data_IF_975512487178
#
_entry.id   IF_975512487178
#
_cell.length_a   1.000
_cell.length_b   1.000
_cell.length_c   1.000
_cell.angle_alpha   90.00
_cell.angle_beta   90.00
_cell.angle_gamma   90.00
#
_symmetry.space_group_name_H-M   'P 1'
#
loop_
_entity.id
_entity.type
_entity.pdbx_description
1 polymer ?
#
# COMPACT_ATOMS: atom_id res chain seq x y z
N UNK A 1 -6.73 -2.11 -2.59
CA UNK A 1 -7.00 -0.81 -3.29
C UNK A 1 -6.56 -0.78 -4.48
N UNK A 2 -6.98 -0.08 -5.51
CA UNK A 2 -6.30 0.56 -6.63
C UNK A 2 -6.36 1.64 -6.76
N UNK A 3 -5.32 2.13 -7.06
CA UNK A 3 -4.66 3.56 -7.08
C UNK A 3 -5.75 4.47 -7.99
N UNK A 4 -5.97 5.61 -7.87
CA UNK A 4 -6.34 6.34 -9.62
C UNK A 4 -5.75 6.39 -10.43
N UNK A 5 -5.52 6.74 -11.59
CA UNK A 5 -4.53 7.22 -12.79
C UNK A 5 -4.07 8.89 -12.71
N UNK A 6 -5.10 9.51 -11.79
CA UNK A 6 -4.09 11.06 -10.95
C UNK A 6 -3.70 10.64 -10.08
N UNK A 7 -3.86 10.10 -9.32
CA UNK A 7 -2.96 9.62 -8.47
C UNK A 7 -1.50 9.22 -8.49
N UNK A 8 -1.78 8.36 -9.24
CA UNK A 8 -0.23 7.52 -9.96
C UNK A 8 0.98 8.43 -10.59
N UNK A 9 0.30 9.66 -11.17
CA UNK A 9 0.42 10.64 -12.07
C UNK A 9 1.13 11.35 -11.71
N UNK A 10 0.65 11.64 -10.37
CA UNK A 10 0.91 12.78 -9.25
C UNK A 10 2.29 12.30 -8.89
N UNK A 11 2.17 11.05 -8.44
CA UNK A 11 3.35 10.35 -7.33
C UNK A 11 4.39 10.01 -8.60
N UNK A 12 4.76 9.84 -10.00
CA UNK A 12 5.19 9.52 -10.83
C UNK A 12 5.85 11.08 -10.99
N UNK A 13 5.21 12.18 -11.12
CA UNK A 13 5.66 13.69 -11.26
C UNK A 13 6.44 13.83 -9.93
N UNK A 14 6.26 13.76 -9.07
CA UNK A 14 7.07 13.37 -7.24
C UNK A 14 8.30 13.23 -7.63
N UNK A 15 8.23 11.76 -8.24
CA UNK A 15 9.55 10.78 -8.08
C UNK A 15 10.41 11.56 -8.60
N UNK A 16 9.87 11.73 -10.36
CA UNK A 16 10.83 11.77 -11.11
C UNK A 16 11.47 13.62 -10.47
N UNK A 17 10.77 14.32 -10.56
CA UNK A 17 11.34 15.46 -9.92
C UNK A 17 12.12 15.48 -8.66
N UNK A 18 11.86 14.44 -8.22
CA UNK A 18 12.75 14.29 -6.94
C UNK A 18 12.29 14.59 -5.26
N UNK A 19 11.00 15.49 -5.63
CA UNK A 19 10.07 15.43 -4.39
C UNK A 19 9.55 14.29 -3.76
N UNK A 20 9.01 15.02 -2.40
CA UNK A 20 8.45 13.70 -1.49
C UNK A 20 7.23 13.19 -2.08
N UNK A 21 7.07 12.05 -2.90
CA UNK A 21 5.94 11.39 -3.58
C UNK A 21 4.68 10.75 -2.11
N UNK A 22 5.70 10.26 -0.87
CA UNK A 22 4.88 9.74 0.50
C UNK A 22 3.89 11.12 0.72
N UNK A 23 3.41 12.12 0.51
CA UNK A 23 3.14 13.19 0.66
C UNK A 23 1.12 12.07 0.20
N UNK A 24 1.45 12.14 -0.79
CA UNK A 24 -0.29 11.65 -1.97
C UNK A 24 -0.42 9.94 -1.49
N UNK A 25 0.60 9.50 -0.71
CA UNK A 25 0.34 8.43 0.28
C UNK A 25 -0.47 8.76 1.55
N UNK A 26 0.22 8.78 1.82
CA UNK A 26 -0.60 9.93 2.99
C UNK A 26 -1.99 10.41 2.90
N UNK A 27 -1.84 11.52 1.99
CA UNK A 27 -3.68 12.16 1.55
C UNK A 27 -4.68 10.81 1.80
N UNK A 28 -4.03 10.00 0.64
CA UNK A 28 -4.80 8.50 0.78
C UNK A 28 -5.37 7.88 1.58
N UNK A 29 -4.42 7.95 2.39
CA UNK A 29 -4.52 6.68 3.47
C UNK A 29 -5.45 7.55 4.31
N UNK A 30 -5.56 8.94 4.66
CA UNK A 30 -5.94 9.42 5.48
C UNK A 30 -7.86 9.84 4.65
N UNK A 31 -8.07 10.42 3.69
CA UNK A 31 -9.24 10.18 2.62
C UNK A 31 -9.72 8.86 2.93
N UNK A 32 -9.41 7.84 3.07
CA UNK A 32 -10.01 5.90 2.96
C UNK A 32 -10.06 5.99 4.54
N UNK A 33 -9.65 6.42 5.64
CA UNK A 33 -9.83 5.83 6.90
C UNK A 33 -11.08 7.07 7.22
N UNK A 34 -10.73 8.46 7.20
CA UNK A 34 -12.01 9.12 7.33
C UNK A 34 -13.38 8.61 6.62
N UNK A 35 -13.22 8.46 5.51
CA UNK A 35 -14.49 7.76 4.80
C UNK A 35 -15.06 6.20 5.55
N UNK A 36 -13.97 5.67 5.58
CA UNK A 36 -14.32 4.25 7.10
C UNK A 36 -15.14 4.98 8.06
N UNK A 37 -14.11 5.33 9.03
CA UNK A 37 -14.95 6.03 10.17
C UNK A 37 -16.48 6.50 10.13
N UNK A 38 -16.91 7.00 9.02
CA UNK A 38 -18.39 7.94 8.31
C UNK A 38 -18.74 6.33 8.16
N UNK A 39 -18.89 5.58 7.24
CA UNK A 39 -19.27 4.33 7.01
C UNK A 39 -19.74 3.49 8.19
N UNK A 40 -18.64 3.31 9.25
CA UNK A 40 -18.42 2.87 10.14
C UNK A 40 -19.53 3.36 11.12
N UNK A 41 -19.52 4.33 11.20
CA UNK A 41 -20.19 4.88 12.38
C UNK A 41 -21.83 4.96 12.43
N UNK A 42 -21.94 4.89 10.59
CA UNK A 42 -23.59 4.66 10.29
C UNK A 42 -23.82 3.13 10.50
N UNK A 43 -23.04 2.41 9.97
CA UNK A 43 -22.95 0.96 10.87
C UNK A 43 -23.76 0.51 12.31
N UNK A 44 -23.20 1.34 12.99
CA UNK A 44 -22.92 1.34 14.77
C UNK A 44 -24.52 1.78 15.07
N UNK A 45 -25.21 2.64 13.94
CA UNK A 45 -25.78 3.23 14.53
C UNK A 45 -27.44 2.94 14.15
N UNK A 46 -27.14 2.27 12.60
CA UNK A 46 -27.80 1.48 12.52
C UNK A 46 -28.20 -0.25 13.37
N UNK A 47 -26.95 -0.55 14.00
CA UNK A 47 -26.93 -1.79 14.77
C UNK A 47 -27.61 -1.82 16.14
N UNK A 48 -27.34 -0.61 16.94
CA UNK A 48 -27.99 -0.07 18.16
C UNK A 48 -29.50 0.28 18.14
N UNK A 49 -30.32 0.74 16.81
CA UNK A 49 -31.53 0.68 16.81
C UNK A 49 -32.10 0.01 16.04
N UNK A 50 -31.74 -1.07 15.72
CA UNK A 50 -32.44 -2.66 15.70
C UNK A 50 -32.12 -3.39 16.54
N UNK A 51 -31.15 -3.60 17.88
CA UNK A 51 -31.05 -4.49 18.78
C UNK A 51 -31.87 -3.20 19.95
N UNK A 52 -33.34 -3.53 20.10
CA UNK A 52 -34.17 -2.83 21.08
C UNK A 52 -33.73 -3.00 22.43
N UNK A 53 -33.39 -4.66 22.85
CA UNK A 53 -33.24 -4.53 24.30
C UNK A 53 -31.76 -4.64 24.88
N UNK A 54 -31.36 -4.12 25.81
CA UNK A 54 -30.08 -3.66 25.85
C UNK A 54 -29.06 -4.89 26.65
N UNK A 55 -29.46 -6.51 26.43
CA UNK A 55 -29.13 -7.55 27.14
C UNK A 55 -28.00 -8.50 26.36
N UNK A 56 -28.63 -8.47 24.72
CA UNK A 56 -27.73 -8.88 23.75
C UNK A 56 -26.46 -7.93 23.33
N UNK A 57 -25.44 -8.78 22.94
CA UNK A 57 -24.36 -8.11 22.21
C UNK A 57 -24.35 -7.83 20.89
N UNK A 58 -25.33 -7.07 20.55
CA UNK A 58 -25.23 -6.50 19.42
C UNK A 58 -24.05 -6.39 18.75
N UNK A 59 -22.94 -5.64 19.29
CA UNK A 59 -21.80 -5.56 18.67
C UNK A 59 -21.22 -6.66 17.36
N UNK A 60 -21.14 -7.91 18.88
CA UNK A 60 -20.85 -9.27 18.27
C UNK A 60 -21.95 -9.54 17.15
N UNK A 61 -23.45 -9.49 17.30
CA UNK A 61 -24.31 -9.96 16.40
C UNK A 61 -24.37 -9.45 15.13
N UNK A 62 -24.13 -8.21 14.77
CA UNK A 62 -23.97 -7.15 13.38
C UNK A 62 -22.55 -7.17 12.90
N UNK A 63 -21.94 -6.56 13.95
CA UNK A 63 -20.35 -6.71 13.19
C UNK A 63 -19.56 -7.66 13.51
N UNK A 64 -20.02 -9.07 13.46
CA UNK A 64 -18.99 -10.18 13.77
C UNK A 64 -19.57 -11.50 13.71
N UNK A 65 -20.69 -11.61 12.64
CA UNK A 65 -21.71 -11.98 12.27
C UNK A 65 -21.16 -12.74 10.65
N UNK A 66 -20.93 -14.12 10.80
CA UNK A 66 -20.39 -14.77 9.83
C UNK A 66 -20.69 -14.60 8.52
N UNK A 67 -21.65 -13.75 8.11
CA UNK A 67 -22.37 -13.55 6.84
C UNK A 67 -21.72 -12.19 6.18
N UNK A 68 -20.73 -11.46 6.92
CA UNK A 68 -19.79 -10.47 6.60
C UNK A 68 -18.30 -10.90 5.97
N UNK A 69 -17.83 -10.10 5.03
CA UNK A 69 -16.86 -10.53 4.66
C UNK A 69 -15.20 -10.65 5.29
N UNK A 70 -14.39 -11.49 5.28
CA UNK A 70 -13.54 -12.10 6.27
C UNK A 70 -12.88 -10.81 7.18
N UNK A 71 -12.51 -9.81 5.74
CA UNK A 71 -11.84 -8.47 6.05
C UNK A 71 -12.26 -7.89 6.88
N UNK A 72 -13.85 -7.96 7.34
CA UNK A 72 -14.41 -6.75 8.01
C UNK A 72 -14.66 -7.11 9.56
N UNK A 73 -14.70 -9.03 9.34
CA UNK A 73 -15.22 -9.67 10.74
C UNK A 73 -13.32 -9.56 11.71
N UNK A 74 -12.20 -9.30 10.56
CA UNK A 74 -11.20 -9.11 11.47
C UNK A 74 -10.62 -7.79 12.02
N UNK A 75 -11.21 -6.98 11.10
CA UNK A 75 -11.11 -5.25 11.71
C UNK A 75 -12.16 -4.88 12.97
N UNK A 76 -13.34 -5.55 12.57
CA UNK A 76 -14.24 -5.50 13.89
C UNK A 76 -14.01 -5.81 15.15
N UNK A 77 -13.18 -7.13 15.13
CA UNK A 77 -12.68 -7.71 16.07
C UNK A 77 -11.74 -7.15 16.98
N UNK A 78 -10.76 -6.09 16.51
CA UNK A 78 -9.82 -5.55 16.93
C UNK A 78 -8.40 -6.55 16.11
N UNK A 79 -8.80 -7.17 15.31
CA UNK A 79 -7.66 -7.69 14.62
C UNK A 79 -7.30 -7.26 13.25
N UNK A 80 -5.75 -7.76 13.03
CA UNK A 80 -5.47 -7.49 11.37
C UNK A 80 -4.84 -8.69 11.08
N UNK A 81 -5.11 -8.65 9.30
CA UNK A 81 -5.07 -10.29 9.16
C UNK A 81 -4.15 -10.71 9.38
N UNK A 82 -2.78 -10.16 9.36
CA UNK A 82 -1.48 -10.58 9.32
C UNK A 82 -1.41 -10.78 10.83
N UNK A 83 -1.71 -10.68 11.98
CA UNK A 83 -1.62 -10.88 13.12
C UNK A 83 -2.36 -12.24 13.12
N UNK A 84 -3.61 -13.10 13.02
CA UNK A 84 -4.39 -13.81 12.28
C UNK A 84 -3.07 -15.09 11.80
N UNK A 85 -3.27 -14.50 10.57
CA UNK A 85 -1.63 -15.52 9.77
C UNK A 85 -0.59 -15.63 10.61
N UNK A 86 -0.23 -15.31 11.63
CA UNK A 86 1.28 -15.45 12.29
C UNK A 86 1.41 -16.44 13.53
N UNK A 87 -0.43 -16.48 14.30
CA UNK A 87 -0.89 -17.14 15.21
C UNK A 87 -1.00 -18.26 14.66
N UNK A 88 -1.81 -18.42 13.63
CA UNK A 88 -2.62 -19.63 13.54
C UNK A 88 -2.47 -20.39 11.74
N UNK A 89 -0.94 -19.29 11.45
CA UNK A 89 -0.35 -20.12 10.14
C UNK A 89 -1.60 -20.31 8.76
N UNK A 90 -2.37 -19.74 9.34
CA UNK A 90 -3.82 -19.76 8.56
C UNK A 90 -4.56 -18.25 8.45
N UNK A 91 -5.00 -18.40 7.17
CA UNK A 91 -6.07 -17.33 7.18
C UNK A 91 -7.72 -17.67 6.20
N UNK A 92 -7.92 -18.95 6.68
CA UNK A 92 -8.99 -19.78 5.95
C UNK A 92 -10.25 -18.58 6.90
N UNK A 93 -11.27 -19.28 6.41
CA UNK A 93 -12.45 -18.69 6.48
C UNK A 93 -13.00 -19.17 8.39
N UNK A 94 -12.84 -20.03 8.74
CA UNK A 94 -13.43 -20.88 9.84
C UNK A 94 -12.46 -20.02 10.70
N UNK A 95 -10.85 -20.41 10.63
CA UNK A 95 -10.30 -19.74 11.78
C UNK A 95 -10.25 -18.24 11.69
N UNK A 96 -10.79 -17.51 10.65
CA UNK A 96 -10.82 -16.18 11.01
C UNK A 96 -11.61 -15.94 11.79
N UNK A 97 -13.21 -16.79 11.82
CA UNK A 97 -14.37 -16.97 12.56
C UNK A 97 -13.90 -16.80 13.94
N UNK A 98 -13.09 -18.18 14.56
CA UNK A 98 -12.89 -18.62 15.93
C UNK A 98 -11.92 -17.60 16.26
N UNK A 99 -10.71 -17.03 15.60
CA UNK A 99 -10.15 -16.00 16.33
C UNK A 99 -10.38 -14.78 16.10
N UNK A 100 -11.29 -14.30 15.50
CA UNK A 100 -12.03 -13.00 15.71
C UNK A 100 -12.86 -12.93 17.07
N UNK A 101 -13.83 -14.13 17.43
CA UNK A 101 -14.41 -14.35 18.13
C UNK A 101 -13.90 -14.25 19.81
N UNK A 102 -12.89 -15.56 19.17
CA UNK A 102 -11.82 -15.46 20.76
C UNK A 102 -11.19 -13.95 20.80
N UNK A 103 -11.23 -13.38 19.99
CA UNK A 103 -10.05 -12.34 20.94
C UNK A 103 -11.16 -11.30 20.82
N UNK A 104 -12.39 -10.57 20.15
CA UNK A 104 -13.22 -10.21 20.49
C UNK A 104 -13.87 -9.99 22.04
N UNK A 105 -14.00 -11.53 22.36
CA UNK A 105 -14.70 -11.67 23.66
C UNK A 105 -13.40 -11.23 24.88
N UNK A 106 -12.30 -12.02 24.69
CA UNK A 106 -10.82 -11.54 25.43
C UNK A 106 -10.71 -9.94 25.55
N UNK A 107 -11.01 -9.21 24.54
CA UNK A 107 -11.09 -7.44 24.64
C UNK A 107 -12.17 -6.79 25.15
N UNK A 108 -12.83 -7.45 25.24
CA UNK A 108 -14.23 -7.27 26.23
C UNK A 108 -14.24 -7.00 27.47
N UNK A 109 -14.06 -8.29 27.70
CA UNK A 109 -13.47 -8.78 29.34
C UNK A 109 -12.42 -7.82 29.77
N UNK A 110 -11.40 -7.38 28.87
CA UNK A 110 -10.13 -6.82 29.43
C UNK A 110 -10.59 -5.40 29.77
N UNK A 111 -11.73 -4.69 28.47
CA UNK A 111 -12.15 -3.57 28.79
C UNK A 111 -12.86 -3.28 30.06
N UNK A 112 -13.80 -4.54 30.16
CA UNK A 112 -14.67 -4.58 31.28
C UNK A 112 -13.71 -4.35 32.69
N UNK A 113 -12.69 -5.25 32.89
CA UNK A 113 -12.26 -5.36 33.99
C UNK A 113 -11.52 -4.12 34.55
N UNK A 114 -10.93 -3.33 33.11
CA UNK A 114 -10.50 -1.82 33.45
C UNK A 114 -11.36 -0.37 33.74
N UNK A 115 -12.37 -1.09 33.56
CA UNK A 115 -13.34 0.05 34.22
C UNK A 115 -13.93 0.03 35.08
N UNK A 116 -14.65 -1.39 35.56
CA UNK A 116 -14.66 -2.10 36.89
C UNK A 116 -13.65 -1.44 38.23
N UNK A 117 -12.23 -1.20 37.52
CA UNK A 117 -11.18 -0.93 38.45
C UNK A 117 -11.03 1.01 38.57
N UNK A 118 -11.58 1.22 37.63
CA UNK A 118 -10.95 2.59 37.33
C UNK A 118 -12.39 3.43 37.70
N UNK A 119 -12.61 3.72 39.10
CA UNK A 119 -13.69 4.93 39.59
C UNK A 119 -13.87 6.18 39.19
N UNK A 120 -13.29 6.82 38.42
CA UNK A 120 -12.49 8.30 37.72
C UNK A 120 -12.93 8.63 36.37
N UNK A 121 -12.85 7.81 35.61
CA UNK A 121 -12.90 8.54 34.07
C UNK A 121 -14.33 7.60 33.57
N UNK A 122 -14.69 8.15 33.12
CA UNK A 122 -16.41 8.18 31.72
C UNK A 122 -15.86 8.56 30.61
N UNK A 123 -16.12 8.13 29.73
CA UNK A 123 -16.03 7.97 28.33
C UNK A 123 -17.12 7.89 27.50
N UNK A 124 -17.78 8.52 26.96
CA UNK A 124 -19.22 8.59 26.16
C UNK A 124 -19.00 9.54 24.59
N UNK A 125 -19.47 8.40 23.95
CA UNK A 125 -19.42 8.56 22.36
C UNK A 125 -20.99 8.49 22.12
N UNK A 126 -21.20 10.02 21.62
CA UNK A 126 -22.71 10.49 21.13
C UNK A 126 -22.38 10.32 19.58
N UNK A 127 -23.20 9.70 19.03
CA UNK A 127 -23.06 9.50 17.72
C UNK A 127 -24.26 10.13 16.96
N UNK A 128 -24.29 11.24 16.08
CA UNK A 128 -25.74 11.99 15.45
C UNK A 128 -25.32 11.52 13.69
N UNK A 129 -26.38 10.77 13.77
CA UNK A 129 -26.86 10.14 12.13
C UNK A 129 -28.10 11.10 11.84
N UNK A 130 -28.49 11.67 11.19
CA UNK A 130 -29.63 12.92 10.60
C UNK A 130 -30.07 13.08 12.45
N UNK A 131 -31.67 13.24 12.42
CA UNK A 131 -32.23 13.46 13.69
C UNK A 131 -31.90 12.58 14.69
N UNK A 132 -31.10 11.60 14.62
CA UNK A 132 -31.13 10.59 15.28
C UNK A 132 -29.42 10.39 16.17
N UNK A 133 -29.69 10.16 17.36
CA UNK A 133 -28.35 10.58 18.11
C UNK A 133 -28.61 9.15 19.13
N UNK A 134 -27.36 8.47 19.04
CA UNK A 134 -27.21 7.43 19.84
C UNK A 134 -26.19 7.82 20.81
N UNK A 135 -26.05 7.00 22.02
CA UNK A 135 -24.89 6.94 23.24
C UNK A 135 -24.38 5.73 23.24
N UNK A 136 -23.16 5.59 23.16
CA UNK A 136 -22.42 4.31 23.36
C UNK A 136 -21.96 4.62 24.87
N UNK A 137 -22.05 3.47 25.75
CA UNK A 137 -21.49 3.55 26.86
C UNK A 137 -20.35 3.29 27.14
N UNK A 138 -19.34 3.06 27.84
CA UNK A 138 -18.03 3.08 27.86
C UNK A 138 -16.85 1.78 27.56
N UNK A 139 -17.77 0.74 27.46
CA UNK A 139 -17.30 -0.28 26.56
C UNK A 139 -17.41 -0.24 25.48
N UNK A 140 -18.75 -0.19 24.97
CA UNK A 140 -18.98 0.07 23.68
C UNK A 140 -17.96 1.21 22.41
N UNK A 141 -17.78 1.97 23.62
CA UNK A 141 -16.68 3.30 22.66
C UNK A 141 -15.17 3.02 23.04
N UNK A 142 -15.09 1.91 23.99
CA UNK A 142 -13.50 1.58 23.58
C UNK A 142 -13.41 1.03 22.34
N UNK A 143 -14.67 -0.35 22.23
CA UNK A 143 -14.60 -1.19 21.42
C UNK A 143 -14.19 -0.62 20.18
N UNK A 144 -15.31 0.78 19.50
CA UNK A 144 -15.43 1.00 18.35
C UNK A 144 -14.41 1.81 18.51
N UNK A 145 -13.16 2.46 19.26
CA UNK A 145 -12.24 3.13 19.06
C UNK A 145 -11.10 2.28 19.07
N UNK A 146 -10.77 1.04 19.31
CA UNK A 146 -10.34 0.07 18.96
C UNK A 146 -10.04 -0.24 17.41
N UNK A 147 -11.24 -1.11 16.81
CA UNK A 147 -11.86 -0.93 15.48
C UNK A 147 -11.54 0.06 14.74
N UNK A 148 -11.67 1.42 14.89
CA UNK A 148 -10.97 2.56 14.40
C UNK A 148 -9.46 2.47 14.19
N UNK A 149 -9.07 1.95 14.76
CA UNK A 149 -7.44 2.31 15.59
C UNK A 149 -6.68 1.00 14.68
N UNK A 150 -6.97 -0.33 14.54
CA UNK A 150 -7.07 -1.16 14.25
C UNK A 150 -6.98 -0.97 12.61
N UNK A 151 -8.12 -0.34 12.44
CA UNK A 151 -8.65 -0.01 10.91
C UNK A 151 -7.13 0.92 9.88
N UNK A 152 -6.72 2.18 10.70
CA UNK A 152 -5.99 3.13 10.50
C UNK A 152 -4.75 1.93 10.31
N UNK A 153 -4.36 1.07 11.44
CA UNK A 153 -3.46 0.25 11.60
C UNK A 153 -3.15 -0.41 10.13
N UNK A 154 -4.13 -1.09 9.41
CA UNK A 154 -4.34 -1.78 8.30
C UNK A 154 -4.31 -1.26 6.97
N UNK A 155 -4.78 0.23 7.06
CA UNK A 155 -4.90 0.49 5.71
C UNK A 155 -3.27 1.28 5.92
N UNK A 156 -2.64 1.91 7.08
CA UNK A 156 -1.30 2.54 6.75
C UNK A 156 -0.18 0.81 5.97
N UNK A 157 -0.25 -0.46 6.90
CA UNK A 157 0.31 -1.75 6.90
C UNK A 157 0.25 -2.34 5.28
N UNK A 158 -0.89 -1.88 5.00
CA UNK A 158 -1.69 -2.33 3.51
C UNK A 158 -0.90 -1.58 2.25
N UNK A 159 -1.60 0.10 2.36
CA UNK A 159 -0.99 1.28 1.43
C UNK A 159 0.20 1.63 0.95
N UNK A 160 0.82 1.56 1.84
CA UNK A 160 2.41 1.39 1.44
C UNK A 160 2.77 0.28 0.51
N UNK A 161 2.87 -0.76 0.64
CA UNK A 161 3.36 -1.93 -0.32
C UNK A 161 2.26 -2.13 -1.51
N UNK A 162 1.27 -1.29 -1.64
CA UNK A 162 0.40 -1.92 -2.98
C UNK A 162 0.53 -0.96 -3.53
N UNK A 163 0.54 0.52 -2.90
CA UNK A 163 1.10 1.68 -3.86
C UNK A 163 1.93 1.89 -4.63
N UNK A 164 3.44 1.41 -3.77
CA UNK A 164 4.48 1.14 -4.67
C UNK A 164 4.37 -0.04 -5.91
N UNK A 165 3.60 -0.91 -5.66
CA UNK A 165 3.87 -2.00 -6.86
C UNK A 165 2.35 -0.99 -8.04
N UNK A 166 1.85 -0.72 -7.68
CA UNK A 166 1.28 0.00 -8.77
C UNK A 166 1.81 1.81 -9.26
N UNK A 167 3.18 2.37 -9.12
CA UNK A 167 3.93 3.02 -9.21
C UNK A 167 5.02 3.01 -9.81
N UNK A 168 5.12 1.31 -9.40
CA UNK A 168 6.79 0.43 -10.11
C UNK A 168 6.43 0.22 -11.57
N UNK A 169 5.80 -0.13 -12.00
CA UNK A 169 5.68 0.08 -13.27
C UNK A 169 5.61 1.22 -14.28
N UNK A 170 4.62 1.63 -14.10
CA UNK A 170 4.17 3.07 -14.64
C UNK A 170 5.43 3.94 -15.27
N UNK A 171 6.16 3.99 -13.67
CA UNK A 171 7.57 5.14 -14.07
C UNK A 171 8.48 4.66 -14.83
N UNK A 172 8.80 3.16 -14.72
CA UNK A 172 9.89 2.65 -15.72
C UNK A 172 9.59 2.94 -17.42
N UNK A 173 8.17 2.87 -17.57
CA UNK A 173 7.82 3.22 -18.61
C UNK A 173 7.69 4.89 -18.75
N UNK A 174 7.17 5.33 -18.29
CA UNK A 174 7.20 6.96 -18.29
C UNK A 174 8.93 6.86 -18.74
N UNK A 175 10.25 6.85 -17.68
CA UNK A 175 11.30 7.28 -17.92
C UNK A 175 11.41 6.66 -19.40
N UNK A 176 11.34 5.48 -19.98
CA UNK A 176 11.52 5.20 -21.35
C UNK A 176 10.96 5.85 -22.08
N UNK A 177 9.57 6.50 -22.21
CA UNK A 177 9.09 7.41 -22.98
C UNK A 177 9.90 8.75 -22.82
N UNK A 178 10.22 9.00 -22.16
CA UNK A 178 11.06 10.60 -21.29
C UNK A 178 12.01 10.14 -22.23
N UNK A 179 12.61 9.53 -22.60
CA UNK A 179 14.45 8.88 -23.47
C UNK A 179 13.42 8.60 -24.87
N UNK A 180 12.72 8.78 -25.02
CA UNK A 180 12.49 8.20 -26.61
C UNK A 180 12.55 7.22 -26.89
N UNK A 181 12.90 6.06 -25.75
CA UNK A 181 13.10 4.42 -26.34
C UNK A 181 12.12 3.74 -26.90
N UNK A 182 12.63 3.62 -28.37
CA UNK A 182 11.57 2.71 -28.71
C UNK A 182 10.79 1.88 -28.12
N UNK A 183 9.82 1.63 -28.77
CA UNK A 183 8.52 0.69 -27.49
C UNK A 183 9.09 -1.07 -27.88
N UNK A 184 10.05 -1.14 -29.11
CA UNK A 184 10.74 -2.77 -29.40
C UNK A 184 11.75 -2.79 -28.40
N UNK A 185 12.49 -1.86 -27.58
CA UNK A 185 13.35 -1.78 -26.66
C UNK A 185 13.00 -2.03 -25.15
N UNK A 186 11.80 -2.20 -24.57
CA UNK A 186 11.14 -2.35 -23.12
C UNK A 186 10.10 -3.32 -23.89
N UNK A 187 9.57 -4.06 -22.67
CA UNK A 187 8.45 -4.49 -22.22
C UNK A 187 8.06 -4.74 -21.10
N UNK A 188 6.63 -5.10 -20.70
CA UNK A 188 5.75 -5.76 -19.68
C UNK A 188 5.73 -7.28 -19.69
N UNK A 189 6.35 -8.16 -18.98
CA UNK A 189 6.00 -9.30 -18.87
C UNK A 189 4.43 -9.27 -18.74
N UNK A 190 3.58 -10.07 -19.46
CA UNK A 190 2.47 -10.64 -18.77
C UNK A 190 2.76 -11.76 -18.84
N UNK A 191 3.45 -12.07 -17.32
CA UNK A 191 3.47 -13.67 -16.76
C UNK A 191 2.21 -14.23 -16.61
N UNK A 192 1.64 -14.89 -16.49
CA UNK A 192 0.30 -15.77 -16.34
C UNK A 192 -0.35 -15.28 -14.68
N UNK A 193 -1.18 -15.89 -14.33
CA UNK A 193 -2.10 -15.67 -13.12
C UNK A 193 -1.98 -16.14 -12.13
N UNK A 194 -0.59 -16.82 -12.01
CA UNK A 194 -0.08 -17.61 -10.53
C UNK A 194 1.00 -16.65 -10.64
N UNK A 195 1.40 -15.65 -9.31
CA UNK A 195 2.37 -16.02 -8.93
C UNK A 195 3.49 -14.61 -9.12
N UNK A 196 3.13 -13.41 -8.71
CA UNK A 196 4.08 -12.35 -7.72
C UNK A 196 5.15 -11.88 -8.22
N UNK A 197 5.61 -11.51 -9.69
CA UNK A 197 6.65 -11.46 -10.33
C UNK A 197 6.48 -9.93 -11.33
N UNK A 198 6.34 -8.98 -10.97
CA UNK A 198 6.13 -8.06 -12.44
C UNK A 198 7.06 -7.20 -12.94
N UNK A 199 7.86 -8.22 -13.52
CA UNK A 199 9.17 -8.17 -13.73
C UNK A 199 9.26 -7.21 -15.46
N UNK A 200 9.73 -5.65 -15.00
CA UNK A 200 9.83 -4.60 -16.77
C UNK A 200 11.66 -5.32 -17.19
N UNK A 201 11.19 -5.09 -18.24
CA UNK A 201 12.42 -5.52 -19.22
C UNK A 201 12.95 -4.30 -19.85
N UNK A 202 14.44 -3.83 -20.34
CA UNK A 202 14.96 -3.19 -21.53
C UNK A 202 15.20 -4.04 -22.00
N UNK A 203 15.29 -4.18 -23.37
CA UNK A 203 15.42 -4.92 -24.80
C UNK A 203 16.73 -4.21 -25.42
N UNK A 204 17.72 -4.77 -25.38
CA UNK A 204 18.92 -4.45 -25.99
C UNK A 204 18.73 -4.57 -27.83
N UNK A 205 19.68 -4.51 -28.63
CA UNK A 205 20.16 -4.81 -29.76
C UNK A 205 19.33 -5.52 -30.44
N UNK A 206 19.08 -7.20 -29.99
CA UNK A 206 19.16 -8.37 -30.30
C UNK A 206 17.80 -8.72 -28.77
N UNK A 207 17.00 -9.74 -29.72
CA UNK A 207 15.46 -9.49 -28.65
C UNK A 207 16.18 -10.98 -27.64
N UNK A 208 17.32 -11.34 -27.71
CA UNK A 208 18.11 -12.10 -26.55
C UNK A 208 18.75 -11.37 -25.65
N UNK A 209 19.06 -10.16 -25.94
CA UNK A 209 18.91 -9.10 -24.40
C UNK A 209 18.06 -8.32 -23.86
N UNK A 210 17.60 -9.32 -23.15
CA UNK A 210 16.85 -8.79 -22.36
C UNK A 210 17.32 -8.53 -20.79
N UNK A 211 17.32 -7.41 -20.49
CA UNK A 211 17.82 -6.28 -19.16
C UNK A 211 16.48 -6.19 -17.99
N UNK A 212 16.41 -7.78 -16.78
CA UNK A 212 15.19 -7.37 -15.87
C UNK A 212 15.43 -6.20 -15.11
N UNK A 213 14.38 -5.23 -15.13
CA UNK A 213 14.89 -4.33 -14.30
C UNK A 213 13.43 -4.39 -12.91
N UNK A 214 14.44 -4.20 -11.59
CA UNK A 214 13.60 -4.07 -10.57
C UNK A 214 13.15 -2.13 -10.20
N UNK A 215 12.19 -1.64 -9.63
CA UNK A 215 11.76 -0.61 -8.81
C UNK A 215 12.00 -1.04 -7.54
N UNK A 216 12.63 -0.32 -6.74
CA UNK A 216 12.23 -0.22 -5.27
C UNK A 216 11.80 1.12 -4.69
N UNK A 217 11.01 1.53 -5.05
CA UNK A 217 10.25 2.51 -3.47
C UNK A 217 10.07 2.83 -2.43
N UNK A 218 11.12 2.31 -1.58
CA UNK A 218 11.63 2.18 -0.30
C UNK A 218 11.33 3.10 0.50
N UNK A 219 10.78 3.44 1.63
CA UNK A 219 10.94 3.81 2.51
C UNK A 219 12.23 4.43 3.27
N UNK A 220 12.71 4.62 4.29
CA UNK A 220 13.86 5.14 5.35
C UNK A 220 15.25 3.92 4.89
N UNK A 221 14.42 2.28 4.30
CA UNK A 221 15.08 1.04 4.29
C UNK A 221 15.80 1.33 2.45
N UNK A 222 17.03 1.25 2.60
CA UNK A 222 18.34 0.84 1.57
C UNK A 222 17.71 -0.67 1.00
N UNK A 223 18.24 -0.81 0.04
CA UNK A 223 18.21 -2.11 -0.72
C UNK A 223 18.87 -2.93 0.52
N UNK A 224 17.94 -3.73 1.50
CA UNK A 224 17.54 -4.68 2.53
C UNK A 224 18.94 -5.55 2.18
N UNK A 225 19.12 -6.33 1.10
CA UNK A 225 20.00 -7.43 0.39
C UNK A 225 20.14 -7.27 -1.28
N UNK A 226 21.20 -7.05 -1.51
CA UNK A 226 21.45 -6.68 -2.91
C UNK A 226 21.78 -8.00 -3.81
N UNK A 227 22.17 -9.19 -2.60
CA UNK A 227 22.68 -10.64 -3.31
C UNK A 227 20.67 -11.07 -3.79
N UNK A 228 19.60 -10.27 -3.07
CA UNK A 228 18.36 -10.95 -3.53
C UNK A 228 17.99 -10.70 -4.80
N UNK A 229 18.79 -9.27 -5.29
CA UNK A 229 18.53 -9.03 -6.84
C UNK A 229 19.71 -10.18 -7.68
N UNK A 230 21.05 -10.21 -7.20
CA UNK A 230 21.50 -11.26 -7.80
C UNK A 230 20.61 -12.50 -8.76
N UNK A 231 19.75 -13.34 -7.26
CA UNK A 231 18.87 -14.29 -7.51
C UNK A 231 18.01 -14.15 -8.07
N UNK A 232 17.29 -12.69 -8.55
CA UNK A 232 16.52 -13.03 -9.59
C UNK A 232 16.65 -11.86 -10.62
N UNK A 233 18.19 -12.31 -11.27
CA UNK A 233 19.07 -11.62 -12.51
C UNK A 233 18.84 -10.35 -13.20
N UNK A 234 18.59 -9.69 -11.93
CA UNK A 234 18.24 -8.48 -12.30
C UNK A 234 19.33 -7.40 -12.56
N UNK A 235 19.48 -6.94 -13.68
CA UNK A 235 21.07 -5.78 -14.49
C UNK A 235 20.21 -4.46 -14.05
N UNK A 236 19.47 -4.09 -13.98
CA UNK A 236 18.88 -2.46 -13.71
C UNK A 236 18.41 -2.05 -12.26
N UNK A 237 18.31 -1.47 -11.80
CA UNK A 237 18.05 -1.17 -10.38
C UNK A 237 17.53 0.26 -10.33
N UNK A 238 16.09 0.53 -10.38
CA UNK A 238 15.61 2.21 -9.86
C UNK A 238 15.52 2.03 -8.43
N UNK A 239 15.79 2.58 -7.55
CA UNK A 239 15.36 3.32 -6.70
C UNK A 239 15.33 4.75 -5.99
N UNK A 240 14.12 4.95 -5.22
CA UNK A 240 14.06 6.77 -4.41
C UNK A 240 15.34 6.81 -3.57
N UNK A 241 16.12 5.81 -2.95
CA UNK A 241 17.41 6.10 -2.29
C UNK A 241 18.19 5.21 -2.32
N UNK A 242 19.44 5.02 -2.42
CA UNK A 242 20.74 4.22 -2.32
C UNK A 242 21.48 5.01 -1.44
N UNK A 243 22.07 4.39 -0.26
CA UNK A 243 23.35 4.28 0.81
C UNK A 243 24.33 4.05 -0.37
N UNK A 244 25.72 4.84 -0.03
CA UNK A 244 26.91 4.31 -0.45
C UNK A 244 27.26 2.76 -0.70
N UNK A 245 26.83 2.66 0.60
CA UNK A 245 27.34 1.03 0.61
C UNK A 245 26.49 0.47 -0.57
N UNK A 246 25.11 0.74 -0.57
CA UNK A 246 24.52 0.07 -2.10
C UNK A 246 25.29 -0.10 -3.33
N UNK A 247 25.27 1.32 -3.61
CA UNK A 247 25.83 2.35 -4.74
C UNK A 247 27.46 1.24 -5.06
N UNK A 248 28.24 0.79 -3.79
CA UNK A 248 29.52 0.22 -4.10
C UNK A 248 28.95 -1.06 -4.67
N UNK A 249 28.27 -2.15 -3.73
CA UNK A 249 27.73 -3.05 -3.40
C UNK A 249 27.43 -3.31 -5.15
N UNK A 250 25.94 -2.76 -5.43
CA UNK A 250 26.04 -3.00 -6.95
C UNK A 250 27.09 -2.89 -7.95
N UNK A 251 27.99 -1.71 -7.88
CA UNK A 251 29.12 -1.98 -9.25
C UNK A 251 30.01 -3.17 -8.96
N UNK A 252 29.78 -3.83 -7.82
CA UNK A 252 30.70 -5.13 -7.60
C UNK A 252 30.09 -5.98 -8.24
N UNK A 253 28.67 -5.77 -8.21
CA UNK A 253 27.86 -6.94 -8.86
C UNK A 253 27.79 -6.69 -10.44
N UNK A 254 28.36 -5.53 -11.02
CA UNK A 254 27.76 -4.94 -12.56
C UNK A 254 26.49 -5.33 -12.32
N UNK A 255 25.75 -4.23 -11.36
CA UNK A 255 24.07 -4.30 -11.20
C UNK A 255 24.14 -2.52 -11.68
N UNK A 256 23.53 -2.12 -12.96
CA UNK A 256 23.34 -1.21 -13.06
C UNK A 256 22.25 -0.42 -11.90
N UNK A 257 22.03 1.04 -11.84
CA UNK A 257 21.33 1.49 -10.59
C UNK A 257 21.40 3.14 -10.96
N UNK A 258 19.72 3.75 -10.75
CA UNK A 258 19.30 4.52 -10.64
C UNK A 258 19.20 5.07 -9.51
N UNK A 259 19.23 5.93 -8.64
CA UNK A 259 18.65 7.16 -7.57
C UNK A 259 17.74 8.18 -8.24
N UNK A 260 16.51 7.95 -8.15
CA UNK A 260 15.38 8.49 -8.85
C UNK A 260 15.59 9.93 -7.74
N UNK A 261 15.71 10.23 -6.92
CA UNK A 261 16.42 11.30 -6.28
C UNK A 261 16.88 12.57 -6.68
N UNK A 262 16.55 14.02 -6.93
CA UNK A 262 17.25 14.98 -7.87
C UNK A 262 17.34 14.35 -9.28
N UNK A 263 18.45 14.37 -9.55
CA UNK A 263 19.47 14.96 -11.34
C UNK A 263 19.71 13.55 -11.78
N UNK A 264 19.04 12.25 -10.72
CA UNK A 264 19.72 11.20 -10.29
C UNK A 264 19.11 9.67 -11.92
N UNK A 265 17.67 10.75 -12.51
CA UNK A 265 17.36 10.23 -13.76
C UNK A 265 17.91 10.02 -14.70
N UNK A 266 19.03 10.96 -14.73
CA UNK A 266 20.12 11.66 -15.80
C UNK A 266 20.60 10.31 -15.71
N UNK A 267 21.24 9.46 -14.77
CA UNK A 267 22.04 8.19 -14.85
C UNK A 267 21.67 7.26 -15.81
N UNK A 268 19.63 7.13 -16.02
CA UNK A 268 19.76 6.09 -17.05
C UNK A 268 19.82 6.55 -18.10
N UNK A 269 20.21 7.68 -18.97
CA UNK A 269 20.89 8.17 -20.19
C UNK A 269 22.51 6.61 -19.95
N UNK A 270 22.76 7.07 -19.29
CA UNK A 270 24.65 6.44 -19.06
C UNK A 270 23.85 4.89 -19.28
N UNK A 271 22.98 4.27 -18.71
CA UNK A 271 22.64 3.38 -18.54
C UNK A 271 22.06 2.70 -19.84
N UNK A 272 21.50 3.44 -20.51
CA UNK A 272 20.95 3.09 -21.86
C UNK A 272 21.94 3.14 -23.12
N UNK A 273 22.85 3.85 -22.80
CA UNK A 273 24.22 3.94 -23.59
C UNK A 273 25.09 2.90 -23.63
N UNK A 274 24.98 2.26 -21.72
CA UNK A 274 26.08 1.42 -21.69
C UNK A 274 25.42 -0.08 -22.33
N UNK A 275 23.91 -0.05 -22.47
CA UNK A 275 23.23 -1.27 -22.77
C UNK A 275 23.29 -1.27 -24.46
N UNK A 276 23.34 0.05 -24.75
CA UNK A 276 23.44 0.17 -26.38
C UNK A 276 22.04 0.00 -26.93
N UNK A 277 20.98 0.91 -26.27
CA UNK A 277 19.82 0.90 -26.62
C UNK A 277 19.79 2.27 -27.32
N UNK A 278 18.70 2.44 -28.04
CA UNK A 278 18.46 3.36 -28.88
C UNK A 278 17.28 4.22 -28.13
N UNK A 279 17.90 5.89 -27.77
CA UNK A 279 16.93 6.64 -27.01
C UNK A 279 17.13 8.43 -27.38
N UNK A 280 16.54 8.91 -27.69
CA UNK A 280 16.98 10.64 -27.62
C UNK A 280 17.14 11.18 -26.18
N UNK A 281 17.09 12.37 -26.66
CA UNK A 281 17.30 13.62 -25.26
C UNK A 281 16.23 14.33 -24.73
N UNK A 282 15.54 14.21 -23.81
CA UNK A 282 14.28 14.53 -22.94
C UNK A 282 14.23 16.05 -23.02
N UNK A 283 15.85 17.01 -23.24
CA UNK A 283 15.25 18.08 -23.39
C UNK A 283 15.24 18.78 -21.69
N UNK A 284 14.52 19.77 -21.73
CA UNK A 284 13.81 20.00 -20.93
C UNK A 284 12.51 19.01 -20.05
N UNK A 285 13.25 18.60 -19.06
CA UNK A 285 12.38 17.52 -18.55
C UNK A 285 10.95 17.94 -17.94
N UNK A 286 10.79 18.55 -17.41
CA UNK A 286 9.37 19.59 -16.83
C UNK A 286 8.41 19.65 -18.01
N UNK A 287 8.63 20.05 -19.35
CA UNK A 287 8.06 20.20 -19.97
C UNK A 287 7.29 18.76 -21.02
N UNK A 288 9.04 17.78 -20.80
CA UNK A 288 9.06 16.46 -21.38
C UNK A 288 8.40 16.14 -20.42
N UNK A 289 8.06 15.60 -19.40
CA UNK A 289 7.50 14.74 -18.28
C UNK A 289 5.58 14.86 -18.39
N UNK A 290 5.82 16.34 -18.35
CA UNK A 290 3.91 17.01 -18.58
C UNK A 290 3.17 16.18 -20.06
N UNK A 291 4.10 16.67 -20.77
CA UNK A 291 3.54 16.13 -22.16
C UNK A 291 3.51 14.42 -21.64
N UNK A 292 4.56 13.13 -21.72
CA UNK A 292 4.11 12.35 -21.31
C UNK A 292 3.10 11.72 -20.73
N UNK A 293 3.09 12.13 -18.77
CA UNK A 293 2.27 12.19 -18.19
C UNK A 293 0.27 12.04 -18.81
N UNK A 294 0.55 13.69 -19.71
CA UNK A 294 -0.97 14.14 -20.36
C UNK A 294 -1.17 12.18 -21.44
N UNK A 295 -0.28 12.11 -22.14
CA UNK A 295 -0.69 10.74 -22.85
C UNK A 295 -0.58 9.63 -22.38
N UNK A 296 -0.22 9.24 -21.05
CA UNK A 296 0.15 7.99 -20.47
C UNK A 296 -1.26 7.78 -20.17
N UNK A 297 -1.55 6.67 -20.96
CA UNK A 297 -2.87 5.99 -20.62
C UNK A 297 -2.09 4.65 -19.94
N UNK A 298 -3.12 4.56 -18.50
CA UNK A 298 -2.74 3.46 -17.71
C UNK A 298 -3.22 2.01 -18.14
N UNK A 299 -2.56 1.29 -18.67
CA UNK A 299 -2.88 -0.09 -19.33
C UNK A 299 -3.22 -1.05 -18.00
N UNK A 300 -4.87 -1.26 -17.99
CA UNK A 300 -5.41 -1.88 -17.05
C UNK A 300 -4.59 -3.82 -16.36
#
# INVERSE_FOLDING_TARGET
>A
MTLTSSVIKRMIKKIINGEDYRIEIVSLIDAEFLQYTIEFFKKVVEAKLKNQPVTTDWYKEELLNSKLPSEEIIINSGLNRKTISNMYNSTGREIILEASINHYESLYNSISSLVESDNGVDIKLTIKFNEVSIDLNINESLIVINTLAVKRSALRGGLWGSAGKQVERPIVEVLCKLYEVPEQHYEQSRIADSVKDSSFYLIGNSANERHRCELKLAGKSDVDNVDTLLSKETKVLLADKLSDTNKEQLNAKDIEWVELKGDGYQRFEEILNKLSIPHGNPGDIESALQNVLERYELKG
#
